data_IF_194925149882
#
_entry.id   IF_194925149882
#
_cell.length_a   1.000
_cell.length_b   1.000
_cell.length_c   1.000
_cell.angle_alpha   90.00
_cell.angle_beta   90.00
_cell.angle_gamma   90.00
#
_symmetry.space_group_name_H-M   'P 1'
#
loop_
_entity.id
_entity.type
_entity.pdbx_description
1 polymer ?
#
# COMPACT_ATOMS: atom_id res chain seq x y z
N UNK A 1 103.24 -24.11 -131.52
CA UNK A 1 103.11 -22.61 -130.61
C UNK A 1 101.90 -22.30 -129.42
N UNK A 2 101.66 -22.12 -128.51
CA UNK A 2 101.18 -21.85 -127.50
C UNK A 2 99.85 -23.33 -127.22
N UNK A 3 100.06 -23.76 -126.16
CA UNK A 3 99.51 -24.20 -125.17
C UNK A 3 99.17 -23.18 -124.05
N UNK A 4 98.08 -22.63 -123.45
CA UNK A 4 97.57 -21.51 -122.42
C UNK A 4 98.09 -22.15 -121.03
N UNK A 5 98.67 -21.10 -120.48
CA UNK A 5 98.22 -20.65 -119.04
C UNK A 5 97.10 -20.35 -118.70
N UNK A 6 96.71 -20.89 -118.01
CA UNK A 6 95.34 -20.96 -117.13
C UNK A 6 95.30 -21.28 -115.70
N UNK A 7 96.07 -20.64 -114.96
CA UNK A 7 96.45 -20.93 -113.17
C UNK A 7 95.59 -19.41 -112.66
N UNK A 8 94.27 -19.73 -113.04
CA UNK A 8 92.69 -19.15 -112.14
C UNK A 8 92.88 -19.74 -111.16
N UNK A 9 93.74 -19.16 -110.31
CA UNK A 9 92.80 -19.62 -108.42
C UNK A 9 92.09 -18.61 -108.43
N UNK A 10 90.66 -19.18 -108.43
CA UNK A 10 89.40 -18.20 -108.13
C UNK A 10 89.88 -18.25 -106.51
N UNK A 11 90.32 -17.06 -106.67
CA UNK A 11 89.81 -15.73 -104.65
C UNK A 11 88.67 -16.75 -104.52
N UNK A 12 87.86 -17.13 -103.13
CA UNK A 12 87.12 -16.96 -102.53
C UNK A 12 86.45 -16.11 -102.36
N UNK A 13 85.56 -15.52 -102.54
CA UNK A 13 85.24 -13.92 -102.47
C UNK A 13 84.71 -13.90 -100.67
N UNK A 14 85.32 -12.83 -100.41
CA UNK A 14 84.60 -12.83 -98.98
C UNK A 14 83.26 -12.28 -98.83
N UNK A 15 82.90 -13.02 -97.67
CA UNK A 15 81.17 -12.38 -97.65
C UNK A 15 80.94 -11.58 -97.30
N UNK A 16 79.67 -11.27 -97.92
CA UNK A 16 79.22 -9.38 -97.81
C UNK A 16 78.03 -9.61 -96.25
N UNK A 17 78.25 -9.19 -95.59
CA UNK A 17 77.11 -8.98 -94.53
C UNK A 17 76.03 -9.32 -94.90
N UNK A 18 75.54 -8.17 -96.12
CA UNK A 18 74.34 -8.08 -96.62
C UNK A 18 73.58 -9.35 -97.16
N UNK A 19 74.63 -10.47 -97.66
CA UNK A 19 74.20 -11.39 -98.25
C UNK A 19 73.48 -12.38 -97.39
N UNK A 20 74.53 -12.60 -96.37
CA UNK A 20 74.36 -13.19 -94.86
C UNK A 20 72.69 -13.13 -93.81
N UNK A 21 72.74 -11.66 -93.96
CA UNK A 21 71.40 -11.01 -93.45
C UNK A 21 70.25 -11.36 -94.55
N UNK A 22 70.52 -11.71 -95.67
CA UNK A 22 69.46 -12.13 -96.81
C UNK A 22 68.95 -13.75 -96.59
N UNK A 23 70.29 -14.66 -95.88
CA UNK A 23 70.15 -15.64 -95.90
C UNK A 23 69.53 -15.99 -94.93
N UNK A 24 69.49 -15.26 -93.95
CA UNK A 24 68.71 -15.59 -92.44
C UNK A 24 67.46 -15.28 -92.81
N UNK A 25 67.04 -14.05 -93.72
CA UNK A 25 65.59 -13.84 -94.14
C UNK A 25 64.86 -14.84 -95.05
N UNK A 26 65.20 -15.71 -95.23
CA UNK A 26 64.51 -16.78 -96.45
C UNK A 26 64.61 -18.40 -95.57
N UNK A 27 64.13 -19.15 -95.41
CA UNK A 27 63.50 -20.15 -94.84
C UNK A 27 64.37 -21.35 -96.02
N UNK A 28 65.72 -21.88 -95.19
CA UNK A 28 66.91 -22.55 -95.74
C UNK A 28 67.82 -21.55 -96.92
N UNK A 29 67.56 -20.41 -96.41
CA UNK A 29 68.95 -19.88 -97.18
C UNK A 29 69.88 -19.73 -96.52
N UNK A 30 69.88 -20.34 -95.74
CA UNK A 30 71.46 -20.26 -95.05
C UNK A 30 72.48 -21.53 -95.50
N UNK A 31 71.22 -22.59 -95.68
CA UNK A 31 71.69 -23.76 -96.87
C UNK A 31 72.75 -23.49 -98.37
N UNK A 32 71.37 -22.38 -98.57
CA UNK A 32 71.49 -22.39 -100.54
C UNK A 32 73.17 -21.36 -100.37
N UNK A 33 73.44 -20.40 -99.36
CA UNK A 33 74.18 -20.07 -99.21
C UNK A 33 75.94 -20.41 -98.91
N UNK A 34 75.51 -21.73 -97.97
CA UNK A 34 76.34 -22.80 -97.51
C UNK A 34 76.97 -23.41 -99.13
N UNK A 35 75.65 -24.22 -99.65
CA UNK A 35 76.13 -25.12 -100.92
C UNK A 35 76.98 -23.77 -101.68
N UNK A 36 76.45 -22.41 -102.00
CA UNK A 36 77.26 -21.47 -102.76
C UNK A 36 78.74 -21.84 -102.73
N UNK A 37 79.14 -21.48 -101.25
CA UNK A 37 80.57 -21.66 -101.13
C UNK A 37 80.87 -22.99 -100.76
N UNK A 38 80.52 -23.61 -100.58
CA UNK A 38 80.94 -25.40 -101.06
C UNK A 38 81.16 -25.67 -102.16
N UNK A 39 80.55 -25.25 -103.20
CA UNK A 39 80.84 -25.59 -104.47
C UNK A 39 81.77 -24.31 -105.30
N UNK A 40 82.46 -23.46 -104.71
CA UNK A 40 83.35 -22.54 -105.01
C UNK A 40 84.26 -23.70 -104.17
N UNK A 41 84.54 -23.86 -103.35
CA UNK A 41 85.63 -24.05 -102.35
C UNK A 41 86.25 -25.62 -103.11
N UNK A 42 84.92 -26.16 -103.49
CA UNK A 42 85.08 -28.03 -104.05
C UNK A 42 85.34 -27.89 -105.60
N UNK A 43 85.69 -26.75 -106.61
CA UNK A 43 86.12 -25.94 -107.53
C UNK A 43 87.98 -25.66 -107.41
N UNK A 44 88.23 -25.50 -106.11
CA UNK A 44 89.88 -25.37 -105.94
C UNK A 44 90.64 -26.68 -106.22
N UNK A 45 91.50 -26.63 -106.67
CA UNK A 45 92.39 -28.27 -107.17
C UNK A 45 93.31 -27.74 -106.04
N UNK A 46 93.88 -28.41 -105.33
CA UNK A 46 94.78 -28.20 -104.25
C UNK A 46 96.08 -29.01 -105.11
N UNK A 47 97.48 -28.31 -104.85
CA UNK A 47 98.56 -28.58 -104.92
C UNK A 47 99.38 -28.74 -103.60
N UNK A 48 99.49 -30.27 -103.22
CA UNK A 48 100.21 -30.77 -101.82
C UNK A 48 102.40 -30.16 -102.44
N UNK A 49 102.59 -30.62 -103.54
CA UNK A 49 103.55 -31.12 -104.44
C UNK A 49 104.64 -29.77 -103.93
N UNK A 50 103.88 -28.02 -103.69
CA UNK A 50 104.48 -27.02 -102.99
C UNK A 50 104.04 -26.44 -102.22
N UNK A 51 105.35 -25.97 -101.38
CA UNK A 51 104.97 -24.74 -100.36
C UNK A 51 104.15 -23.92 -100.60
N UNK A 52 103.71 -22.67 -101.24
CA UNK A 52 102.94 -22.32 -102.04
C UNK A 52 101.46 -22.99 -102.12
N UNK A 53 101.31 -23.65 -102.56
CA UNK A 53 100.02 -24.72 -102.68
C UNK A 53 99.00 -25.04 -101.61
N UNK A 54 100.38 -25.85 -100.53
CA UNK A 54 99.63 -26.17 -98.78
C UNK A 54 99.49 -24.88 -98.09
N UNK A 55 100.45 -23.86 -98.49
CA UNK A 55 99.91 -22.06 -98.00
C UNK A 55 98.75 -21.64 -98.72
N UNK A 56 98.44 -22.01 -99.56
CA UNK A 56 96.84 -21.75 -100.43
C UNK A 56 95.57 -22.86 -99.80
N UNK A 57 96.07 -23.68 -99.55
CA UNK A 57 94.67 -24.63 -98.65
C UNK A 57 94.72 -24.05 -97.03
N UNK A 58 95.68 -24.15 -96.53
CA UNK A 58 95.47 -23.15 -94.86
C UNK A 58 94.52 -22.03 -95.20
N UNK A 59 94.99 -21.11 -96.38
CA UNK A 59 94.48 -19.89 -96.80
C UNK A 59 93.26 -20.17 -96.76
N UNK A 60 92.90 -20.90 -97.89
CA UNK A 60 91.21 -21.48 -98.07
C UNK A 60 90.13 -21.91 -96.75
N UNK A 61 91.15 -22.84 -96.41
CA UNK A 61 90.75 -23.35 -94.46
C UNK A 61 89.92 -21.98 -93.53
N UNK A 62 91.12 -20.95 -93.62
CA UNK A 62 90.90 -19.92 -93.05
C UNK A 62 89.78 -18.92 -93.27
N UNK A 63 89.28 -19.01 -94.66
CA UNK A 63 88.32 -17.97 -95.34
C UNK A 63 87.26 -18.70 -94.54
N UNK A 64 86.75 -20.33 -95.35
CA UNK A 64 85.75 -20.70 -94.55
C UNK A 64 85.93 -20.91 -93.18
N UNK A 65 86.38 -20.60 -92.10
CA UNK A 65 86.94 -20.41 -90.93
C UNK A 65 85.66 -19.44 -90.46
N UNK A 66 86.36 -18.15 -90.96
CA UNK A 66 86.02 -16.62 -90.87
C UNK A 66 84.81 -16.27 -91.51
N UNK A 67 84.24 -16.80 -92.30
CA UNK A 67 82.99 -16.70 -93.39
C UNK A 67 81.81 -17.99 -92.00
N UNK A 68 82.16 -18.91 -91.80
CA UNK A 68 81.15 -19.17 -90.40
C UNK A 68 81.28 -18.63 -89.16
N UNK A 69 82.63 -18.01 -88.63
CA UNK A 69 82.45 -16.94 -87.20
C UNK A 69 81.25 -15.73 -88.07
N UNK A 70 81.80 -14.87 -89.30
CA UNK A 70 80.88 -13.88 -89.65
C UNK A 70 79.19 -13.95 -89.30
N UNK A 71 78.91 -15.50 -89.97
CA UNK A 71 77.39 -16.03 -90.52
C UNK A 71 77.01 -15.91 -88.94
N UNK A 72 77.60 -16.69 -87.93
CA UNK A 72 77.25 -16.61 -86.75
C UNK A 72 76.95 -15.23 -86.13
N UNK A 73 77.82 -14.54 -86.39
CA UNK A 73 77.97 -13.13 -85.50
C UNK A 73 76.56 -12.66 -86.38
N UNK A 74 76.20 -12.35 -87.30
CA UNK A 74 75.41 -11.96 -87.96
C UNK A 74 73.90 -12.31 -87.62
N UNK A 75 73.80 -13.73 -87.35
CA UNK A 75 72.92 -14.49 -86.51
C UNK A 75 72.30 -13.81 -85.58
N UNK A 76 73.39 -14.03 -84.73
CA UNK A 76 73.28 -13.31 -83.19
C UNK A 76 72.58 -12.01 -83.12
N UNK A 77 73.27 -10.99 -83.66
CA UNK A 77 72.90 -9.64 -84.08
C UNK A 77 71.73 -9.28 -84.77
N UNK A 78 71.35 -10.34 -85.52
CA UNK A 78 69.77 -10.05 -86.14
C UNK A 78 68.67 -10.72 -85.03
N UNK A 79 69.10 -11.75 -84.30
CA UNK A 79 68.08 -11.93 -83.06
C UNK A 79 68.21 -11.22 -82.07
N UNK A 80 68.99 -10.35 -81.53
CA UNK A 80 69.08 -9.15 -80.58
C UNK A 80 68.50 -8.22 -80.97
N UNK A 81 68.50 -7.62 -82.22
CA UNK A 81 67.66 -6.71 -82.86
C UNK A 81 66.40 -7.14 -82.66
N UNK A 82 66.29 -7.96 -83.50
CA UNK A 82 64.67 -8.68 -83.49
C UNK A 82 63.63 -8.60 -81.72
N UNK A 83 64.95 -9.15 -81.11
CA UNK A 83 64.20 -9.22 -79.63
C UNK A 83 64.29 -7.85 -79.29
N UNK A 84 65.06 -6.69 -79.74
CA UNK A 84 65.24 -5.37 -78.98
C UNK A 84 63.43 -4.79 -79.62
N UNK A 85 63.87 -4.91 -81.09
CA UNK A 85 62.27 -4.38 -81.42
C UNK A 85 61.10 -5.20 -81.07
N UNK A 86 60.85 -6.73 -80.73
CA UNK A 86 59.60 -7.07 -80.09
C UNK A 86 59.31 -6.52 -79.11
N UNK A 87 60.30 -6.12 -77.94
CA UNK A 87 60.66 -5.41 -76.85
C UNK A 87 59.79 -4.13 -76.59
N UNK A 88 60.28 -3.51 -77.59
CA UNK A 88 59.48 -1.75 -77.62
C UNK A 88 57.79 -2.08 -78.04
N UNK A 89 57.98 -2.63 -79.06
CA UNK A 89 56.31 -3.06 -79.35
C UNK A 89 55.60 -3.85 -78.62
N UNK A 90 55.92 -4.44 -77.41
CA UNK A 90 55.42 -5.05 -76.18
C UNK A 90 55.42 -3.78 -74.99
N UNK A 91 56.29 -3.10 -74.74
CA UNK A 91 56.33 -1.98 -73.95
C UNK A 91 55.06 -1.13 -74.63
N UNK A 92 55.25 -0.61 -75.98
CA UNK A 92 54.15 0.41 -76.30
C UNK A 92 52.91 -0.10 -76.18
N UNK A 93 52.60 -1.46 -76.59
CA UNK A 93 51.28 -2.09 -76.40
C UNK A 93 50.75 -2.20 -74.86
N UNK A 94 51.42 -2.35 -74.33
CA UNK A 94 51.36 -1.91 -72.75
C UNK A 94 50.78 -0.82 -71.97
N UNK A 95 51.51 0.29 -72.92
CA UNK A 95 51.39 1.80 -72.07
C UNK A 95 50.36 2.62 -73.07
N UNK A 96 50.19 2.06 -74.49
CA UNK A 96 48.66 2.35 -74.80
C UNK A 96 47.62 2.36 -74.56
N UNK A 97 47.20 0.84 -74.28
CA UNK A 97 46.24 0.15 -73.21
C UNK A 97 46.21 1.06 -72.21
N UNK A 98 47.11 1.21 -71.51
CA UNK A 98 46.61 1.98 -70.17
C UNK A 98 46.72 3.34 -70.14
N UNK A 99 46.88 3.99 -71.42
CA UNK A 99 46.43 5.43 -71.47
C UNK A 99 45.22 5.66 -71.75
N UNK A 100 44.79 4.37 -72.62
CA UNK A 100 43.47 4.26 -73.37
C UNK A 100 42.39 4.12 -71.95
N UNK A 101 42.81 3.32 -71.29
CA UNK A 101 42.19 3.12 -69.88
C UNK A 101 41.67 4.15 -69.10
N UNK A 102 43.12 5.18 -68.53
CA UNK A 102 43.16 6.20 -67.88
C UNK A 102 42.43 7.34 -68.63
N UNK A 103 42.18 7.43 -70.15
CA UNK A 103 41.60 8.93 -70.40
C UNK A 103 40.14 8.12 -70.67
N UNK A 104 39.98 7.12 -70.84
CA UNK A 104 37.78 6.37 -70.52
C UNK A 104 37.42 7.43 -69.02
N UNK A 105 38.37 6.39 -67.97
CA UNK A 105 38.47 6.91 -66.87
C UNK A 105 38.05 8.35 -66.52
N UNK A 106 38.91 9.20 -67.22
CA UNK A 106 38.83 10.36 -66.96
C UNK A 106 37.76 11.31 -67.67
N UNK A 107 36.93 10.35 -68.73
CA UNK A 107 36.10 10.84 -69.46
C UNK A 107 34.74 10.58 -68.78
N UNK A 108 34.59 9.56 -68.12
CA UNK A 108 33.74 8.70 -67.37
C UNK A 108 33.30 9.68 -65.60
N UNK A 109 34.65 10.31 -64.95
CA UNK A 109 34.90 10.68 -63.89
C UNK A 109 33.49 11.73 -63.88
N UNK A 110 33.09 12.55 -64.74
CA UNK A 110 32.04 13.87 -64.09
C UNK A 110 30.77 12.88 -64.31
N UNK A 111 30.86 11.92 -65.18
CA UNK A 111 29.11 11.16 -64.61
C UNK A 111 29.55 10.53 -63.60
N UNK A 112 30.11 9.62 -63.36
CA UNK A 112 30.01 8.90 -62.19
C UNK A 112 30.25 9.90 -60.89
N UNK A 113 30.47 11.38 -60.78
CA UNK A 113 31.19 12.12 -59.90
C UNK A 113 29.19 12.74 -59.55
N UNK A 114 28.47 12.89 -60.65
CA UNK A 114 27.55 13.38 -60.71
C UNK A 114 26.36 12.51 -60.71
N UNK A 115 26.37 11.02 -60.68
CA UNK A 115 25.34 9.70 -60.52
C UNK A 115 25.47 9.75 -58.90
N UNK A 116 26.74 9.90 -58.21
CA UNK A 116 26.89 9.64 -56.91
C UNK A 116 26.50 10.65 -56.33
N UNK A 117 26.05 12.11 -56.83
CA UNK A 117 26.24 13.55 -56.31
C UNK A 117 24.59 13.62 -56.33
N UNK A 118 23.98 12.84 -57.05
CA UNK A 118 22.58 12.54 -57.11
C UNK A 118 22.14 11.83 -56.29
N UNK A 119 22.34 10.28 -56.46
CA UNK A 119 21.89 9.37 -55.23
C UNK A 119 21.98 10.16 -53.34
N UNK A 120 23.07 10.80 -53.39
CA UNK A 120 23.12 11.73 -51.78
C UNK A 120 21.83 12.98 -51.55
N UNK A 121 21.94 13.20 -53.03
CA UNK A 121 20.82 14.76 -52.67
C UNK A 121 19.38 13.69 -52.63
N UNK A 122 18.95 12.68 -53.34
CA UNK A 122 17.79 11.47 -53.37
C UNK A 122 17.87 11.07 -51.73
N UNK A 123 18.77 10.51 -51.45
CA UNK A 123 19.27 9.74 -50.48
C UNK A 123 18.75 10.88 -48.98
N UNK A 124 19.72 12.13 -49.35
CA UNK A 124 19.25 13.02 -47.75
C UNK A 124 17.86 13.69 -47.68
N UNK A 125 17.14 14.22 -49.15
CA UNK A 125 15.57 14.78 -48.75
C UNK A 125 14.93 13.15 -48.44
N UNK A 126 15.31 12.41 -49.02
CA UNK A 126 14.11 10.74 -48.39
C UNK A 126 14.55 10.61 -47.13
N UNK A 127 15.51 10.74 -46.41
CA UNK A 127 15.97 10.92 -44.87
C UNK A 127 15.46 12.35 -44.14
N UNK A 128 15.05 13.11 -44.66
CA UNK A 128 14.55 14.66 -43.96
C UNK A 128 12.97 13.95 -44.06
N UNK A 129 12.25 13.74 -44.81
CA UNK A 129 11.10 13.50 -45.01
C UNK A 129 11.27 11.85 -43.70
N UNK A 130 11.98 11.17 -44.50
CA UNK A 130 11.86 9.65 -43.06
C UNK A 130 11.89 10.30 -41.75
N UNK A 131 12.56 11.15 -41.26
CA UNK A 131 12.74 11.62 -39.91
C UNK A 131 11.81 12.29 -39.76
N UNK A 132 10.48 13.30 -40.20
CA UNK A 132 9.18 13.38 -40.12
C UNK A 132 8.44 12.45 -39.65
N UNK A 133 8.44 11.80 -40.73
CA UNK A 133 7.58 10.31 -40.90
C UNK A 133 7.86 9.45 -38.91
N UNK A 134 8.75 9.39 -38.50
CA UNK A 134 9.27 8.99 -37.59
C UNK A 134 8.84 9.78 -36.22
N UNK A 135 8.86 10.83 -36.42
CA UNK A 135 8.36 11.43 -35.36
C UNK A 135 7.73 11.01 -34.15
N UNK A 136 6.24 11.14 -34.86
CA UNK A 136 4.50 10.41 -34.00
C UNK A 136 5.24 8.89 -33.56
N UNK A 137 5.84 7.78 -34.23
CA UNK A 137 6.30 6.74 -33.61
C UNK A 137 7.06 6.76 -32.22
N UNK A 138 7.98 7.73 -32.02
CA UNK A 138 9.47 8.10 -31.27
C UNK A 138 8.73 9.20 -29.77
N UNK A 139 7.48 9.53 -30.18
CA UNK A 139 6.57 10.47 -29.18
C UNK A 139 5.13 9.93 -28.72
N UNK A 140 4.92 9.43 -29.14
CA UNK A 140 3.22 8.95 -29.05
C UNK A 140 2.67 8.71 -27.32
N UNK A 141 3.43 7.60 -26.89
CA UNK A 141 3.59 7.32 -25.49
C UNK A 141 4.20 7.88 -24.44
N UNK A 142 5.01 9.40 -24.97
CA UNK A 142 5.16 10.12 -23.87
C UNK A 142 4.04 11.19 -23.01
N UNK A 143 4.71 11.50 -21.92
CA UNK A 143 4.05 12.66 -21.44
C UNK A 143 3.51 13.74 -22.31
N UNK A 144 2.50 14.14 -21.71
CA UNK A 144 2.07 15.43 -22.74
C UNK A 144 2.92 16.65 -23.04
N UNK A 145 3.58 16.78 -22.14
CA UNK A 145 4.66 17.93 -22.41
C UNK A 145 6.46 17.43 -22.75
N UNK A 146 6.62 16.60 -23.48
CA UNK A 146 7.59 15.38 -24.06
C UNK A 146 6.61 15.53 -25.59
N UNK A 147 5.32 15.29 -26.17
CA UNK A 147 4.38 15.42 -27.10
C UNK A 147 4.28 16.78 -27.92
N UNK A 148 4.38 17.82 -26.96
CA UNK A 148 3.90 19.41 -26.71
C UNK A 148 5.78 19.87 -27.58
N UNK A 149 6.97 19.06 -27.25
CA UNK A 149 8.05 19.53 -27.25
C UNK A 149 8.54 18.79 -28.87
N UNK A 150 7.67 17.86 -29.26
CA UNK A 150 7.67 17.17 -30.51
C UNK A 150 7.33 18.27 -31.62
N UNK A 151 6.12 18.68 -31.32
CA UNK A 151 5.16 19.61 -31.71
C UNK A 151 5.71 20.44 -32.11
N UNK A 152 6.06 21.42 -31.20
CA UNK A 152 7.09 22.58 -31.20
C UNK A 152 8.34 22.51 -32.07
N UNK A 153 9.12 21.40 -31.99
CA UNK A 153 10.23 21.06 -33.10
C UNK A 153 9.93 21.05 -34.67
N UNK A 154 9.36 19.97 -34.82
CA UNK A 154 8.19 19.77 -36.13
C UNK A 154 7.62 21.46 -36.48
N UNK A 155 6.66 21.93 -35.96
CA UNK A 155 5.82 23.24 -36.27
C UNK A 155 7.53 23.71 -36.40
N UNK A 156 8.67 24.29 -36.18
CA UNK A 156 9.54 25.16 -36.39
C UNK A 156 10.37 24.67 -37.50
N UNK A 157 10.15 23.13 -37.68
CA UNK A 157 11.16 22.57 -39.10
C UNK A 157 10.65 23.38 -40.62
N UNK A 158 11.94 24.12 -40.75
CA UNK A 158 11.12 24.74 -42.57
C UNK A 158 11.43 23.52 -43.47
N UNK A 159 10.59 23.68 -44.34
CA UNK A 159 10.13 23.06 -45.75
C UNK A 159 10.02 24.16 -46.21
N UNK A 160 11.24 23.90 -47.07
CA UNK A 160 11.21 25.26 -48.18
C UNK A 160 11.79 24.50 -49.74
N UNK A 161 12.00 24.99 -50.61
CA UNK A 161 12.90 24.44 -51.73
C UNK A 161 14.24 24.33 -51.85
N UNK A 162 14.67 24.25 -50.92
CA UNK A 162 16.18 23.68 -50.41
C UNK A 162 15.39 22.00 -50.59
N UNK A 163 14.47 21.16 -50.68
CA UNK A 163 14.16 19.78 -51.00
C UNK A 163 13.76 20.19 -52.53
N UNK A 164 13.57 20.75 -53.27
CA UNK A 164 13.06 20.25 -54.70
C UNK A 164 12.11 19.46 -54.88
N UNK A 165 12.23 18.72 -55.99
CA UNK A 165 10.78 17.69 -56.41
C UNK A 165 10.47 17.67 -55.02
N UNK A 166 11.31 17.05 -53.87
CA UNK A 166 10.61 16.58 -52.40
C UNK A 166 9.86 17.55 -51.46
N UNK A 167 9.72 18.78 -51.66
CA UNK A 167 9.05 20.08 -51.04
C UNK A 167 7.87 19.45 -50.50
N UNK A 168 7.05 19.39 -51.46
CA UNK A 168 5.54 18.82 -51.21
C UNK A 168 5.28 17.63 -50.84
N UNK A 169 6.16 16.97 -50.91
CA UNK A 169 6.19 15.19 -49.92
C UNK A 169 6.54 15.89 -48.97
N UNK A 170 7.72 16.57 -48.32
CA UNK A 170 7.90 16.69 -47.33
C UNK A 170 6.67 18.11 -46.70
N UNK A 171 6.40 18.38 -46.83
CA UNK A 171 4.92 19.48 -46.53
C UNK A 171 3.89 18.81 -45.61
N UNK A 172 3.67 17.31 -46.66
CA UNK A 172 2.32 16.73 -46.41
C UNK A 172 3.53 15.60 -45.28
N UNK A 173 4.18 15.49 -45.57
CA UNK A 173 4.51 14.49 -44.02
C UNK A 173 4.69 15.44 -42.77
N UNK A 174 5.29 16.60 -43.03
CA UNK A 174 5.09 17.55 -42.04
C UNK A 174 3.53 17.45 -41.32
N UNK A 175 2.53 18.06 -42.27
CA UNK A 175 1.69 18.08 -41.88
C UNK A 175 0.88 16.91 -41.10
N UNK A 176 0.59 15.51 -41.65
CA UNK A 176 0.42 14.26 -41.21
C UNK A 176 0.85 13.94 -39.97
N UNK A 177 1.73 14.26 -39.88
CA UNK A 177 2.69 13.85 -38.59
C UNK A 177 2.09 14.55 -37.13
N UNK A 178 2.06 15.98 -37.97
CA UNK A 178 1.67 17.09 -36.36
C UNK A 178 0.22 17.08 -36.39
N UNK A 179 -0.88 16.31 -37.20
CA UNK A 179 -1.92 15.58 -37.27
C UNK A 179 -2.13 14.59 -36.07
N UNK A 180 -1.45 13.60 -35.82
CA UNK A 180 -0.92 12.71 -35.62
C UNK A 180 -0.75 12.92 -33.93
N UNK A 181 0.24 13.46 -34.03
CA UNK A 181 0.98 13.90 -33.15
C UNK A 181 0.28 14.72 -31.72
N UNK A 182 -0.97 15.69 -32.43
CA UNK A 182 -1.98 16.75 -32.18
C UNK A 182 -2.95 15.77 -31.30
N UNK A 183 -3.03 15.10 -32.04
CA UNK A 183 -4.13 13.93 -31.85
C UNK A 183 -3.94 12.61 -30.45
N UNK A 184 -2.72 12.98 -30.46
CA UNK A 184 -2.07 12.14 -29.53
C UNK A 184 -1.81 12.76 -27.88
N UNK A 185 -1.49 14.01 -28.34
CA UNK A 185 -1.29 14.78 -27.54
C UNK A 185 -2.89 15.23 -26.29
N UNK A 186 -3.74 15.40 -27.01
CA UNK A 186 -4.98 15.73 -26.65
C UNK A 186 -5.71 14.17 -25.62
N UNK A 187 -5.12 13.39 -26.38
CA UNK A 187 -5.36 11.65 -25.48
C UNK A 187 -4.28 11.89 -24.18
N UNK A 188 -3.80 12.28 -24.65
CA UNK A 188 -2.71 11.92 -23.20
C UNK A 188 -3.08 13.14 -22.21
N UNK A 189 -2.85 14.33 -22.51
CA UNK A 189 -4.06 15.53 -21.57
C UNK A 189 -4.68 15.14 -21.01
N UNK A 190 -5.95 14.32 -21.65
CA UNK A 190 -7.04 13.83 -21.20
C UNK A 190 -6.78 12.64 -20.19
N UNK A 191 -6.00 12.18 -20.49
CA UNK A 191 -5.61 10.48 -19.67
C UNK A 191 -4.77 11.74 -18.38
N UNK A 192 -3.79 12.27 -18.76
CA UNK A 192 -3.47 12.89 -17.30
C UNK A 192 -4.07 13.52 -16.15
N UNK A 193 -5.08 14.67 -16.96
CA UNK A 193 -6.27 15.22 -16.12
C UNK A 193 -7.40 14.76 -15.53
N UNK A 194 -7.74 13.22 -15.85
CA UNK A 194 -8.25 12.04 -15.09
C UNK A 194 -7.41 11.10 -14.49
N UNK A 195 -6.32 11.06 -14.29
CA UNK A 195 -5.47 10.88 -13.54
C UNK A 195 -5.37 11.64 -12.22
N UNK A 196 -5.06 12.94 -12.48
CA UNK A 196 -5.07 13.95 -11.43
C UNK A 196 -6.09 14.17 -10.58
N UNK A 197 -7.45 14.21 -11.47
CA UNK A 197 -8.82 14.21 -10.94
C UNK A 197 -9.01 13.39 -10.13
N UNK A 198 -8.26 12.03 -10.14
CA UNK A 198 -8.71 10.69 -9.78
C UNK A 198 -7.59 10.12 -8.28
N UNK A 199 -6.61 11.10 -8.47
CA UNK A 199 -6.02 11.56 -7.58
C UNK A 199 -6.39 12.31 -6.03
N UNK A 200 -7.11 13.36 -6.43
CA UNK A 200 -7.64 13.92 -6.00
C UNK A 200 -8.34 13.69 -5.14
N UNK A 201 -9.61 13.24 -5.81
CA UNK A 201 -10.88 12.41 -5.24
C UNK A 201 -10.10 11.31 -3.98
N UNK A 202 -9.39 10.41 -4.69
CA UNK A 202 -8.84 9.51 -3.17
C UNK A 202 -8.50 10.20 -2.10
N UNK A 203 -7.39 11.10 -2.26
CA UNK A 203 -7.26 12.03 -1.23
C UNK A 203 -8.24 12.61 -0.16
N UNK A 204 -9.05 13.06 -0.81
CA UNK A 204 -10.22 13.96 -0.30
C UNK A 204 -11.12 13.03 0.31
N UNK A 205 -11.42 11.65 -0.21
CA UNK A 205 -12.35 10.65 0.50
C UNK A 205 -11.09 10.13 1.62
N UNK A 206 -10.15 9.96 1.35
CA UNK A 206 -9.28 9.51 2.32
C UNK A 206 -9.42 10.60 3.78
N UNK A 207 -9.60 11.86 3.92
CA UNK A 207 -9.58 12.51 4.43
C UNK A 207 -10.70 12.81 5.23
N UNK A 208 -11.97 12.63 4.11
CA UNK A 208 -13.08 12.69 5.07
C UNK A 208 -13.14 10.75 5.67
N UNK A 209 -12.85 9.73 5.27
CA UNK A 209 -12.86 8.85 6.59
C UNK A 209 -11.86 8.74 7.49
N UNK A 210 -11.09 9.53 7.53
CA UNK A 210 -10.38 10.32 8.62
C UNK A 210 -11.00 10.74 9.69
N UNK A 211 -11.47 12.01 9.13
CA UNK A 211 -12.59 13.13 9.84
C UNK A 211 -14.01 12.00 10.28
N UNK A 212 -14.41 11.38 9.78
CA UNK A 212 -15.47 10.73 10.47
C UNK A 212 -15.14 9.88 11.01
N UNK A 213 -13.93 9.19 11.07
CA UNK A 213 -13.36 7.90 12.33
C UNK A 213 -13.19 9.11 13.48
N UNK A 214 -12.27 9.94 13.02
CA UNK A 214 -11.96 11.23 14.68
C UNK A 214 -12.84 11.52 15.44
N UNK A 215 -14.27 12.37 14.29
CA UNK A 215 -15.44 12.34 15.00
C UNK A 215 -16.29 11.34 15.50
N UNK A 216 -15.97 9.91 15.25
CA UNK A 216 -16.70 8.61 15.62
C UNK A 216 -16.27 8.67 17.44
N UNK A 217 -14.83 8.41 17.10
CA UNK A 217 -13.73 8.28 18.41
C UNK A 217 -14.64 9.65 19.60
N UNK A 218 -14.39 10.98 18.61
CA UNK A 218 -14.59 11.62 20.03
C UNK A 218 -16.10 11.75 20.45
N UNK A 219 -17.02 11.84 19.45
CA UNK A 219 -18.56 11.38 19.81
C UNK A 219 -18.39 9.85 20.72
N UNK A 220 -18.30 8.63 20.60
CA UNK A 220 -18.01 7.41 21.49
C UNK A 220 -17.04 8.34 22.84
N UNK A 221 -16.35 8.63 23.20
CA UNK A 221 -15.73 9.50 24.10
C UNK A 221 -16.53 10.65 25.10
N UNK A 222 -17.07 11.49 24.34
CA UNK A 222 -18.22 12.40 24.74
C UNK A 222 -19.45 11.31 25.57
N UNK A 223 -19.70 10.71 24.41
CA UNK A 223 -20.74 9.73 25.10
C UNK A 223 -20.81 9.21 26.28
N UNK A 224 -19.35 8.63 26.37
CA UNK A 224 -18.73 7.78 27.41
C UNK A 224 -18.45 8.36 28.71
N UNK A 225 -18.00 9.93 27.86
CA UNK A 225 -17.82 10.60 29.70
C UNK A 225 -19.07 11.07 30.38
N UNK A 226 -20.54 11.28 29.63
CA UNK A 226 -21.65 11.57 29.96
C UNK A 226 -22.23 10.50 30.72
N UNK A 227 -21.87 9.28 30.13
CA UNK A 227 -22.51 7.70 30.65
C UNK A 227 -22.14 7.91 32.16
N UNK A 228 -20.84 7.94 31.94
CA UNK A 228 -20.03 7.94 33.45
C UNK A 228 -20.03 9.03 34.47
N UNK A 229 -20.32 10.31 33.88
CA UNK A 229 -21.03 11.47 34.67
C UNK A 229 -22.20 11.39 35.36
N UNK A 230 -23.26 10.82 34.84
CA UNK A 230 -24.29 10.15 34.45
C UNK A 230 -24.82 8.95 35.78
N UNK A 231 -23.99 8.49 35.89
CA UNK A 231 -23.66 7.17 36.55
C UNK A 231 -22.75 7.44 38.32
N UNK A 232 -21.70 8.42 38.06
CA UNK A 232 -21.68 8.87 39.37
C UNK A 232 -22.57 10.35 39.58
N UNK A 233 -23.10 10.67 39.02
CA UNK A 233 -24.52 11.69 39.73
C UNK A 233 -25.54 11.05 39.70
N UNK A 234 -25.91 9.50 39.62
CA UNK A 234 -26.82 8.85 40.35
C UNK A 234 -26.23 8.47 41.44
N UNK A 235 -24.90 7.32 41.09
CA UNK A 235 -24.37 7.10 42.31
C UNK A 235 -23.87 7.61 43.94
N UNK A 236 -24.34 9.16 43.84
CA UNK A 236 -23.78 10.08 44.51
C UNK A 236 -25.43 10.47 45.22
N UNK A 237 -26.47 10.83 43.83
CA UNK A 237 -27.97 11.20 44.60
C UNK A 237 -29.00 9.91 45.08
N UNK A 238 -27.93 8.83 44.71
CA UNK A 238 -28.80 7.30 46.07
C UNK A 238 -27.67 7.61 47.28
N UNK A 239 -26.84 7.89 47.35
CA UNK A 239 -25.69 8.05 48.54
C UNK A 239 -26.47 8.94 49.49
N UNK A 240 -26.79 10.18 48.94
CA UNK A 240 -27.55 11.46 49.77
C UNK A 240 -29.27 10.74 50.06
N UNK A 241 -29.41 9.85 49.21
CA UNK A 241 -31.12 9.67 49.65
C UNK A 241 -30.99 8.48 50.41
N UNK A 242 -30.24 7.92 50.22
CA UNK A 242 -29.77 6.68 51.37
C UNK A 242 -29.63 7.34 53.04
N UNK A 243 -28.56 8.58 52.63
CA UNK A 243 -28.08 9.26 54.05
C UNK A 243 -29.32 9.90 54.81
N UNK A 244 -30.49 10.22 53.59
CA UNK A 244 -31.23 11.07 54.36
C UNK A 244 -32.65 10.23 55.02
N UNK A 245 -32.73 8.90 53.91
CA UNK A 245 -33.60 7.68 54.62
C UNK A 245 -33.06 7.23 56.29
N UNK A 246 -31.66 6.72 56.19
CA UNK A 246 -31.29 6.52 56.98
C UNK A 246 -31.29 7.41 58.46
N UNK A 247 -31.15 8.72 58.07
CA UNK A 247 -31.38 9.73 58.56
C UNK A 247 -33.09 10.43 59.43
N UNK A 248 -33.85 10.12 58.39
CA UNK A 248 -35.26 9.96 58.93
C UNK A 248 -35.63 8.80 59.28
N UNK A 249 -35.35 7.06 59.15
CA UNK A 249 -35.26 6.21 59.98
C UNK A 249 -34.74 5.98 61.32
N UNK A 250 -33.92 6.80 61.37
CA UNK A 250 -33.02 6.87 62.70
C UNK A 250 -34.05 8.62 63.72
N UNK A 251 -34.28 9.64 62.91
CA UNK A 251 -35.18 10.08 63.49
C UNK A 251 -37.00 9.55 64.08
N UNK A 252 -37.02 8.74 63.32
CA UNK A 252 -38.70 8.09 63.40
C UNK A 252 -38.53 6.86 64.62
N UNK A 253 -37.33 6.57 64.60
CA UNK A 253 -36.60 5.23 65.84
C UNK A 253 -36.73 5.85 67.30
N UNK A 254 -36.05 7.27 67.24
CA UNK A 254 -36.16 8.26 68.70
C UNK A 254 -37.47 8.66 68.85
N UNK A 255 -38.17 8.98 67.89
CA UNK A 255 -39.65 9.39 67.98
C UNK A 255 -40.16 8.69 68.79
N UNK A 256 -40.31 6.73 68.00
CA UNK A 256 -41.17 5.81 68.74
C UNK A 256 -40.38 5.25 70.05
N UNK A 257 -39.00 5.32 70.34
CA UNK A 257 -38.34 5.81 71.84
C UNK A 257 -39.04 6.48 72.43
N UNK A 258 -39.55 7.79 72.17
CA UNK A 258 -39.94 9.09 73.14
C UNK A 258 -41.19 8.76 73.26
N UNK A 259 -42.00 8.24 72.69
CA UNK A 259 -43.22 8.11 72.22
C UNK A 259 -43.57 6.69 73.39
N UNK A 260 -42.70 5.87 73.27
CA UNK A 260 -42.95 4.70 74.12
C UNK A 260 -42.94 4.58 75.53
N UNK A 261 -41.49 5.80 75.73
CA UNK A 261 -41.17 6.42 77.34
C UNK A 261 -41.92 7.26 77.77
N UNK A 262 -42.85 7.92 76.75
CA UNK A 262 -44.23 8.97 77.16
C UNK A 262 -45.42 8.13 77.93
N UNK A 263 -45.76 6.91 76.80
CA UNK A 263 -46.90 5.97 77.14
C UNK A 263 -46.54 5.08 78.81
N UNK A 264 -45.23 5.09 78.66
CA UNK A 264 -44.61 4.39 79.93
C UNK A 264 -45.11 4.79 80.98
N UNK A 265 -44.85 6.37 81.09
CA UNK A 265 -45.13 7.23 82.11
C UNK A 265 -46.15 7.61 82.41
N UNK A 266 -47.11 8.03 81.23
CA UNK A 266 -48.61 7.55 81.34
C UNK A 266 -48.91 6.39 82.00
N UNK A 267 -48.76 5.14 81.50
CA UNK A 267 -49.36 4.17 81.54
C UNK A 267 -49.08 3.70 83.48
N UNK A 268 -47.79 4.41 84.01
CA UNK A 268 -47.13 4.62 85.56
C UNK A 268 -47.91 5.48 86.27
N UNK A 269 -48.62 6.49 85.89
CA UNK A 269 -49.31 7.67 86.26
C UNK A 269 -51.20 6.79 86.38
N UNK A 270 -51.36 6.54 85.41
CA UNK A 270 -52.53 5.79 85.27
C UNK A 270 -53.00 4.86 85.86
N UNK A 271 -51.67 3.73 86.71
CA UNK A 271 -51.51 2.89 87.47
C UNK A 271 -51.70 3.39 88.83
N UNK A 272 -51.02 4.40 89.26
CA UNK A 272 -51.10 5.08 90.14
C UNK A 272 -52.11 5.97 90.75
N UNK A 273 -52.76 6.32 90.11
CA UNK A 273 -54.16 6.63 89.79
C UNK A 273 -55.39 5.81 90.16
N UNK A 274 -55.51 4.75 89.67
CA UNK A 274 -56.29 3.37 89.83
C UNK A 274 -56.14 3.09 91.16
N UNK A 275 -54.41 2.79 91.39
CA UNK A 275 -54.24 2.31 92.89
C UNK A 275 -55.03 3.50 94.00
N UNK A 276 -54.92 4.76 93.79
CA UNK A 276 -55.76 5.53 94.63
C UNK A 276 -56.64 5.31 94.63
N UNK A 277 -57.65 5.26 94.21
CA UNK A 277 -58.90 5.46 93.51
C UNK A 277 -59.39 4.06 94.08
N UNK A 278 -58.56 2.87 93.86
CA UNK A 278 -59.20 1.24 94.82
C UNK A 278 -58.89 1.35 96.47
N UNK A 279 -57.97 2.17 96.62
CA UNK A 279 -57.73 2.88 98.03
C UNK A 279 -58.80 3.35 98.52
N UNK A 280 -59.19 4.03 97.81
CA UNK A 280 -60.38 4.95 98.97
C UNK A 280 -61.55 4.44 98.72
N UNK A 281 -62.02 3.44 97.21
CA UNK A 281 -63.07 2.84 97.48
C UNK A 281 -63.71 1.64 98.81
N UNK A 282 -61.77 1.09 98.63
CA UNK A 282 -61.85 -0.12 100.19
C UNK A 282 -61.66 0.52 101.47
N UNK A 283 -61.68 1.76 101.92
CA UNK A 283 -62.25 2.96 103.04
C UNK A 283 -63.53 2.96 103.11
N UNK A 284 -64.25 3.35 102.15
CA UNK A 284 -65.21 3.67 102.09
C UNK A 284 -66.29 2.90 102.30
N UNK A 285 -66.18 0.90 101.84
CA UNK A 285 -67.05 0.24 102.31
C UNK A 285 -66.50 -0.21 103.66
N UNK A 286 -65.13 -0.11 104.27
CA UNK A 286 -65.85 -0.30 105.82
C UNK A 286 -66.26 0.56 106.77
N UNK A 287 -66.10 1.73 106.29
CA UNK A 287 -67.08 2.83 106.91
C UNK A 287 -68.31 2.09 106.86
N UNK A 288 -69.15 1.98 105.89
CA UNK A 288 -70.70 1.57 105.39
C UNK A 288 -70.87 -0.25 106.17
N UNK A 289 -69.93 -0.66 105.96
CA UNK A 289 -70.49 -2.26 107.09
C UNK A 289 -70.16 -1.48 108.79
N UNK A 290 -69.46 -0.81 109.23
CA UNK A 290 -69.57 -0.90 110.76
C UNK A 290 -70.71 0.08 110.72
N UNK A 291 -71.77 1.31 110.32
CA UNK A 291 -72.24 1.79 110.42
C UNK A 291 -73.75 0.95 110.61
N UNK A 292 -74.18 -0.68 109.63
CA UNK A 292 -75.11 -1.02 109.47
C UNK A 292 -75.08 -2.29 110.91
N UNK A 293 -74.05 -2.78 111.51
CA UNK A 293 -73.58 -3.47 112.50
C UNK A 293 -73.86 -2.72 113.54
N UNK A 294 -73.71 -1.21 113.72
CA UNK A 294 -73.90 -0.74 115.18
C UNK A 294 -75.94 -0.75 115.22
N UNK A 295 -76.73 -0.30 113.82
CA UNK A 295 -77.88 -0.24 113.45
C UNK A 295 -78.76 -1.26 113.98
N UNK A 296 -78.49 -1.91 113.56
CA UNK A 296 -79.18 -3.50 113.86
C UNK A 296 -78.97 -3.97 115.24
N UNK A 297 -78.12 -3.70 116.22
CA UNK A 297 -77.92 -3.85 117.36
C UNK A 297 -78.84 -3.50 118.22
N UNK A 298 -78.88 -1.68 117.70
CA UNK A 298 -79.86 -1.01 118.97
C UNK A 298 -80.81 -1.72 118.74
N UNK A 299 -81.83 -1.71 117.31
CA UNK A 299 -83.03 -2.25 117.69
C UNK A 299 -83.61 -3.85 118.09
N UNK A 300 -82.59 -4.29 118.76
CA UNK A 300 -82.85 -6.05 118.84
C UNK A 300 -82.61 -5.96 120.54
N UNK A 301 -82.70 -4.99 121.30
CA UNK A 301 -82.23 -4.29 122.54
C UNK A 301 -83.42 -3.72 123.25
N UNK A 302 -83.99 -2.85 122.33
CA UNK A 302 -85.59 -2.02 123.49
C UNK A 302 -86.46 -2.80 123.01
N UNK A 303 -86.91 -3.71 122.13
CA UNK A 303 -88.09 -4.82 121.80
C UNK A 303 -87.87 -5.86 123.11
N UNK A 304 -86.68 -6.28 123.23
CA UNK A 304 -86.43 -7.10 124.64
C UNK A 304 -86.89 -6.27 126.31
N UNK A 305 -86.72 -5.30 126.14
CA UNK A 305 -87.14 -4.58 127.75
C UNK A 305 -88.72 -4.44 128.27
N UNK A 306 -89.71 -4.56 127.25
CA UNK A 306 -91.20 -4.12 126.85
C UNK A 306 -91.50 -4.65 127.38
N UNK A 307 -91.87 -6.29 126.61
CA UNK A 307 -92.16 -7.63 127.04
C UNK A 307 -91.92 -7.96 128.32
N UNK A 308 -90.90 -7.77 129.31
CA UNK A 308 -90.66 -8.28 130.67
C UNK A 308 -91.57 -7.68 132.01
N UNK A 309 -91.70 -6.13 131.48
CA UNK A 309 -92.63 -5.17 132.46
C UNK A 309 -93.92 -5.95 132.41
N UNK A 310 -94.47 -6.13 130.96
CA UNK A 310 -95.82 -6.43 130.94
C UNK A 310 -96.62 -7.98 132.26
N UNK A 311 -95.21 -9.25 131.49
CA UNK A 311 -95.53 -10.27 132.50
C UNK A 311 -95.61 -9.53 134.00
N UNK A 312 -94.45 -9.64 134.57
CA UNK A 312 -94.28 -9.14 135.96
C UNK A 312 -95.80 -8.33 136.78
N UNK A 313 -96.22 -7.43 136.06
CA UNK A 313 -97.21 -6.74 136.48
C UNK A 313 -98.38 -7.67 136.52
N UNK A 314 -98.76 -8.25 135.69
CA UNK A 314 -99.75 -9.69 135.16
C UNK A 314 -99.82 -10.60 136.96
N UNK A 315 -98.60 -11.07 137.13
CA UNK A 315 -98.79 -12.08 138.09
C UNK A 315 -98.98 -11.45 139.68
N UNK A 316 -97.87 -10.19 139.72
CA UNK A 316 -98.46 -9.60 141.23
C UNK A 316 -99.65 -9.06 141.21
N UNK A 317 -100.44 -8.63 140.35
CA UNK A 317 -101.98 -8.53 140.52
C UNK A 317 -103.02 -9.99 140.80
N UNK A 318 -102.62 -10.79 140.29
CA UNK A 318 -102.91 -11.86 140.95
C UNK A 318 -102.94 -12.41 142.34
N UNK A 319 -101.66 -12.09 142.34
CA UNK A 319 -101.21 -12.71 143.78
C UNK A 319 -101.68 -11.87 144.85
N UNK A 320 -101.86 -10.62 144.46
CA UNK A 320 -102.40 -9.32 144.78
C UNK A 320 -104.34 -10.10 145.38
N UNK A 321 -105.18 -10.56 144.47
CA UNK A 321 -106.22 -11.23 144.58
C UNK A 321 -106.32 -12.16 145.16
N UNK A 322 -105.47 -13.28 145.34
CA UNK A 322 -105.67 -14.41 146.83
C UNK A 322 -105.65 -13.90 147.75
N UNK A 323 -104.55 -12.86 148.06
CA UNK A 323 -104.41 -12.14 149.73
C UNK A 323 -106.04 -11.36 149.92
N UNK A 324 -106.27 -10.97 149.01
CA UNK A 324 -107.86 -10.40 149.46
C UNK A 324 -108.86 -11.29 149.77
N UNK A 325 -109.05 -12.52 148.99
CA UNK A 325 -109.96 -13.53 149.25
C UNK A 325 -110.17 -13.60 150.59
N UNK A 326 -108.91 -14.20 151.36
CA UNK A 326 -108.53 -14.32 152.43
C UNK A 326 -108.98 -13.74 153.21
N UNK A 327 -109.39 -12.16 152.95
CA UNK A 327 -109.92 -11.25 153.99
C UNK A 327 -109.02 -10.42 154.81
N UNK A 328 -107.70 -10.13 153.85
CA UNK A 328 -107.03 -9.19 154.20
C UNK A 328 -107.09 -7.75 153.32
N UNK A 329 -107.38 -6.74 154.31
CA UNK A 329 -107.11 -5.67 153.16
C UNK A 329 -106.30 -5.27 152.34
N UNK A 330 -106.61 -4.66 151.31
CA UNK A 330 -106.21 -4.11 149.95
C UNK A 330 -104.80 -3.33 150.08
N UNK A 331 -104.78 -2.65 151.26
CA UNK A 331 -103.58 -1.93 151.78
C UNK A 331 -102.70 -2.93 152.46
N UNK A 332 -102.85 -3.29 153.12
CA UNK A 332 -102.07 -4.50 154.03
C UNK A 332 -101.63 -5.74 152.77
N UNK A 333 -102.22 -6.12 151.80
CA UNK A 333 -101.86 -6.83 151.23
C UNK A 333 -100.74 -6.21 149.81
N UNK A 334 -100.94 -5.23 149.96
CA UNK A 334 -100.30 -4.46 148.58
C UNK A 334 -98.46 -4.42 149.35
N UNK A 335 -98.84 -4.22 150.55
CA UNK A 335 -97.32 -3.95 151.34
C UNK A 335 -96.99 -5.30 151.47
N UNK A 336 -97.14 -6.72 151.79
CA UNK A 336 -96.88 -7.53 152.12
C UNK A 336 -96.35 -8.35 150.58
N UNK A 337 -96.93 -7.94 149.25
CA UNK A 337 -96.54 -8.42 148.01
C UNK A 337 -95.08 -8.08 147.90
N UNK A 338 -95.29 -6.35 148.26
CA UNK A 338 -94.20 -5.48 148.11
C UNK A 338 -92.71 -6.26 148.80
N UNK A 339 -92.96 -6.28 150.23
CA UNK A 339 -91.92 -6.93 151.20
C UNK A 339 -91.61 -8.16 150.45
N UNK A 340 -92.24 -8.67 149.81
CA UNK A 340 -91.85 -10.52 149.21
C UNK A 340 -91.03 -10.06 148.20
N UNK A 341 -91.86 -9.22 146.73
CA UNK A 341 -90.90 -8.68 146.14
C UNK A 341 -89.82 -8.01 146.03
N UNK A 342 -89.71 -7.39 147.47
CA UNK A 342 -88.50 -6.25 147.66
C UNK A 342 -87.47 -7.77 148.34
N UNK A 343 -87.63 -9.27 148.89
CA UNK A 343 -87.14 -10.45 149.18
C UNK A 343 -86.47 -10.22 150.83
N UNK A 344 -87.70 -9.13 151.44
CA UNK A 344 -87.45 -8.63 152.95
C UNK A 344 -88.70 -10.28 153.67
N UNK A 345 -88.99 -10.84 153.30
CA UNK A 345 -89.81 -11.91 153.59
C UNK A 345 -88.94 -13.22 153.65
N UNK A 346 -88.14 -13.64 154.33
CA UNK A 346 -87.24 -14.56 154.26
C UNK A 346 -87.97 -16.06 153.88
N UNK A 347 -87.59 -16.92 152.79
CA UNK A 347 -88.07 -18.11 152.14
C UNK A 347 -89.54 -17.95 151.54
N UNK A 348 -89.65 -16.96 151.50
CA UNK A 348 -90.97 -16.64 150.26
C UNK A 348 -90.88 -15.70 149.04
N UNK A 349 -91.02 -16.31 147.85
CA UNK A 349 -91.09 -15.74 146.31
C UNK A 349 -92.15 -15.57 145.70
N UNK A 350 -92.46 -14.49 144.92
CA UNK A 350 -93.28 -14.71 144.03
C UNK A 350 -92.36 -14.84 142.49
N UNK A 351 -93.00 -15.72 141.96
CA UNK A 351 -92.17 -16.20 140.12
C UNK A 351 -92.88 -15.64 139.26
N UNK A 352 -92.30 -14.89 138.51
CA UNK A 352 -92.63 -14.23 137.54
C UNK A 352 -92.61 -14.83 136.31
#
# INVERSE_FOLDING_TARGET
>A
MNAPVNTQVNELQVLEQNVIVAAFAKHGGTDELYERIAQEVRSHVPDVSTKKGRDAIGSLALKISKSKTLIEKCGKELVAEQKAQIKVIDDDRISIVKKFDLLRDEVLAPRDAWEQAEKDRVAKHSQFISNIKVMYGLCFDLPSLEIKKAIDSLESLVVDSSLDEYEQEAKLAKLETLEKLRAALSTREKYEAEQSELERLRKAEHERLQREHEERIAHEAAEKARLEAERKAKEEAERVEREKQEAIAKAECEKREAAEREARLVAEKEAAELRAQHAAEAERKRIEAEQAVKLEAERKTEEARQANQAHRKKICNEALKGLLALGIDKAKGKEILQAINKGLVPHVSIKF
#
